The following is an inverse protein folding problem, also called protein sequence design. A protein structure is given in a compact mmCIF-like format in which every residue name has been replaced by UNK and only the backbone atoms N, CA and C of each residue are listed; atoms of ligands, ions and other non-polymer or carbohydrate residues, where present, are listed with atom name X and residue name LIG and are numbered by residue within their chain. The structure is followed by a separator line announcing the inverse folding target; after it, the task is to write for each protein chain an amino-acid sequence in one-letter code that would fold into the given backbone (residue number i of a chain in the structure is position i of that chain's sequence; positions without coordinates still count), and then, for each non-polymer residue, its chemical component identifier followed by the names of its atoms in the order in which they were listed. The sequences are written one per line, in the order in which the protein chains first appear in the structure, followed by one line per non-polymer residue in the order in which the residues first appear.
data_IF_583249934064
#
_entry.id   IF_583249934064
#
_cell.length_a   1.000
_cell.length_b   1.000
_cell.length_c   1.000
_cell.angle_alpha   90.00
_cell.angle_beta   90.00
_cell.angle_gamma   90.00
#
_symmetry.space_group_name_H-M   'P 1'
#
loop_
_entity.id
_entity.type
_entity.pdbx_description
1 polymer ?
#
# COMPACT_ATOMS: atom_id res chain seq x y z
N UNK A 1 -2.77 3.63 19.05
CA UNK A 1 -3.58 4.63 18.42
C UNK A 1 -3.04 4.62 16.81
N UNK A 2 -3.63 4.60 15.48
CA UNK A 2 -3.13 4.35 14.26
C UNK A 2 -3.15 5.68 14.06
N UNK A 3 -2.45 5.98 13.07
CA UNK A 3 -2.71 7.88 12.13
C UNK A 3 -3.63 7.64 11.09
N UNK A 4 -4.00 8.10 10.69
CA UNK A 4 -5.41 8.34 9.85
C UNK A 4 -4.66 7.61 8.86
N UNK A 5 -3.84 7.07 7.96
CA UNK A 5 -3.66 5.89 6.88
C UNK A 5 -3.77 5.01 7.65
N UNK A 6 -3.71 4.57 9.18
CA UNK A 6 -3.61 3.42 9.52
C UNK A 6 -5.10 2.53 9.74
N UNK A 7 -5.93 4.21 10.08
CA UNK A 7 -6.91 3.66 9.96
C UNK A 7 -7.89 3.57 8.83
N UNK A 8 -7.43 4.20 7.72
CA UNK A 8 -7.63 4.17 6.45
C UNK A 8 -7.68 2.87 5.83
N UNK A 9 -6.51 2.26 5.67
CA UNK A 9 -6.19 1.09 5.52
C UNK A 9 -7.09 0.22 6.03
N UNK A 10 -7.63 0.17 7.19
CA UNK A 10 -8.28 -1.00 8.21
C UNK A 10 -9.73 -0.75 7.56
N UNK A 11 -10.29 0.57 7.02
CA UNK A 11 -11.58 0.60 6.34
C UNK A 11 -11.50 0.51 4.97
N UNK A 12 -10.65 0.83 4.25
CA UNK A 12 -10.85 0.83 2.61
C UNK A 12 -10.69 -0.97 2.38
N UNK A 13 -9.62 -1.27 2.42
CA UNK A 13 -9.47 -2.80 1.87
C UNK A 13 -10.28 -3.92 2.48
N UNK A 14 -11.03 -4.01 3.26
CA UNK A 14 -12.18 -4.78 3.39
C UNK A 14 -13.12 -4.40 3.03
N UNK A 15 -13.40 -2.89 2.43
CA UNK A 15 -14.85 -2.31 2.03
C UNK A 15 -14.71 -2.68 0.69
N UNK A 16 -13.32 -2.78 -0.51
CA UNK A 16 -12.94 -3.06 -1.84
C UNK A 16 -12.71 -4.70 -2.28
N UNK A 17 -12.33 -5.23 -1.17
CA UNK A 17 -11.83 -6.37 -1.55
C UNK A 17 -12.94 -7.59 -0.66
N UNK A 18 -13.97 -7.15 0.36
CA UNK A 18 -14.55 -7.92 0.76
C UNK A 18 -13.98 -8.27 2.61
N UNK A 19 -14.52 -8.48 3.35
CA UNK A 19 -14.07 -8.58 4.65
C UNK A 19 -13.41 -9.85 5.10
N UNK A 20 -13.44 -10.90 4.12
CA UNK A 20 -13.11 -12.50 3.86
C UNK A 20 -11.13 -12.22 3.23
N UNK A 21 -11.00 -11.27 2.36
CA UNK A 21 -10.28 -11.26 1.89
C UNK A 21 -8.69 -11.36 2.63
N UNK A 22 -8.97 -10.79 3.69
CA UNK A 22 -7.48 -10.83 4.47
C UNK A 22 -7.80 -11.71 5.42
N UNK A 23 -6.81 -12.61 6.10
CA UNK A 23 -6.10 -13.84 6.88
C UNK A 23 -5.55 -13.09 7.88
N UNK A 24 -5.37 -14.44 9.23
CA UNK A 24 -4.29 -13.91 10.11
C UNK A 24 -3.46 -14.59 10.05
N UNK A 25 -3.36 -15.31 8.84
CA UNK A 25 -1.60 -15.62 8.21
C UNK A 25 -0.34 -14.60 8.69
N UNK A 26 0.61 -15.13 8.55
CA UNK A 26 1.36 -14.06 8.47
C UNK A 26 2.86 -14.29 7.56
N UNK A 27 2.39 -14.96 6.52
CA UNK A 27 2.84 -15.26 5.16
C UNK A 27 3.35 -13.84 4.19
N UNK A 28 1.80 -13.16 4.24
CA UNK A 28 2.33 -12.15 4.00
C UNK A 28 1.88 -10.62 4.41
N UNK A 29 2.53 -9.57 3.86
CA UNK A 29 1.75 -8.21 4.18
C UNK A 29 1.38 -7.26 3.34
N UNK A 30 -0.01 -7.40 3.07
CA UNK A 30 -0.49 -5.97 2.04
C UNK A 30 -0.42 -4.30 2.65
N UNK A 31 0.66 -3.84 1.88
CA UNK A 31 1.09 -2.65 2.03
C UNK A 31 0.48 -1.17 1.08
N UNK A 32 -1.06 -0.46 1.79
CA UNK A 32 -1.81 -0.20 0.98
C UNK A 32 -1.38 1.48 1.24
N UNK A 33 -2.32 2.01 2.11
CA UNK A 33 -2.18 3.65 1.82
C UNK A 33 -1.04 4.19 2.99
N UNK A 34 -0.34 5.32 3.15
CA UNK A 34 0.72 5.68 3.60
C UNK A 34 2.43 5.65 3.27
N UNK A 35 3.41 6.18 4.04
CA UNK A 35 4.39 5.91 3.90
C UNK A 35 5.44 5.10 4.30
N UNK A 36 4.32 3.42 4.01
CA UNK A 36 5.20 2.32 5.15
C UNK A 36 6.68 1.64 4.36
N UNK A 37 6.67 1.86 2.92
CA UNK A 37 8.38 1.53 2.18
C UNK A 37 9.11 2.23 3.04
N UNK A 38 10.23 0.93 4.43
CA UNK A 38 10.93 1.24 5.26
C UNK A 38 12.05 -0.07 5.35
N UNK A 39 12.81 -0.01 5.61
CA UNK A 39 14.16 -0.27 5.86
C UNK A 39 13.70 -1.60 7.34
N UNK A 40 12.29 -1.27 7.92
CA UNK A 40 12.00 -1.97 9.25
C UNK A 40 10.82 -3.26 9.08
N UNK A 41 10.92 -3.20 7.38
CA UNK A 41 9.56 -4.42 7.06
C UNK A 41 10.37 -5.37 7.63
N UNK A 42 9.67 -6.61 7.80
CA UNK A 42 10.32 -7.88 7.86
C UNK A 42 10.32 -8.76 6.76
N UNK A 43 11.48 -9.33 7.03
CA UNK A 43 11.91 -10.00 5.77
C UNK A 43 11.16 -11.22 5.13
N UNK A 44 10.96 -12.13 6.15
CA UNK A 44 10.14 -13.07 5.75
C UNK A 44 9.09 -13.44 4.73
N UNK A 45 8.32 -12.46 5.49
CA UNK A 45 6.66 -12.48 4.59
C UNK A 45 7.18 -11.74 2.71
N UNK A 46 6.05 -12.34 2.09
CA UNK A 46 5.75 -11.36 1.01
C UNK A 46 5.25 -10.51 1.39
N UNK A 47 5.61 -9.52 0.50
CA UNK A 47 5.18 -7.74 0.38
C UNK A 47 3.99 -7.62 -0.42
N UNK A 48 3.02 -7.21 -0.35
CA UNK A 48 2.03 -7.02 -1.61
C UNK A 48 2.20 -5.66 -1.13
N UNK A 49 2.61 -4.81 -2.10
CA UNK A 49 2.51 -3.61 -2.56
C UNK A 49 1.07 -2.91 -3.85
N UNK A 50 0.85 -2.15 -2.52
CA UNK A 50 -0.21 -1.23 -3.99
C UNK A 50 -0.16 0.44 -3.48
N UNK A 51 0.18 1.28 -4.16
CA UNK A 51 0.28 2.85 -3.89
C UNK A 51 0.85 3.10 -2.88
N UNK A 52 1.19 2.36 -1.64
CA UNK A 52 2.29 2.69 -0.40
C UNK A 52 3.04 3.38 -1.47
N UNK A 53 3.87 4.40 -0.32
CA UNK A 53 5.34 5.39 -0.66
C UNK A 53 6.51 4.73 0.63
N UNK A 54 7.52 5.82 0.32
CA UNK A 54 8.82 6.18 0.80
C UNK A 54 9.10 7.40 1.28
N UNK A 55 10.00 7.42 2.84
CA UNK A 55 10.34 8.73 2.44
C UNK A 55 10.55 9.47 3.77
N UNK A 56 10.18 8.58 5.29
CA UNK A 56 10.69 9.37 6.55
C UNK A 56 12.04 8.42 6.75
N UNK A 57 12.28 6.93 5.94
CA UNK A 57 13.32 6.49 6.32
C UNK A 57 13.97 5.73 5.23
N UNK A 58 15.04 5.27 5.37
CA UNK A 58 16.13 4.51 3.79
C UNK A 58 14.72 3.22 3.67
N UNK A 59 14.86 3.53 2.20
CA UNK A 59 13.79 2.20 1.33
C UNK A 59 14.06 1.21 1.76
N UNK A 60 13.30 0.06 1.34
CA UNK A 60 13.77 -1.22 1.58
C UNK A 60 14.53 -1.66 0.67
N UNK A 61 15.35 -2.39 0.65
CA UNK A 61 15.98 -3.49 -0.66
C UNK A 61 14.84 -3.97 -0.96
N UNK A 62 13.94 -3.95 -2.49
CA UNK A 62 13.60 -4.58 -3.06
C UNK A 62 14.52 -5.91 -3.63
N UNK A 63 13.43 -7.00 -2.87
CA UNK A 63 13.65 -8.64 -3.58
C UNK A 63 12.78 -9.52 -3.99
N UNK A 64 13.51 -10.66 -4.10
CA UNK A 64 12.45 -11.70 -4.12
C UNK A 64 11.20 -12.00 -3.51
N UNK A 65 10.72 -11.47 -2.05
CA UNK A 65 9.51 -11.57 -1.46
C UNK A 65 8.94 -10.16 -1.44
N UNK A 66 9.14 -9.69 -3.06
CA UNK A 66 8.18 -7.72 -3.12
C UNK A 66 6.83 -8.29 -4.10
N UNK A 67 6.00 -8.38 -4.14
CA UNK A 67 4.90 -8.09 -5.53
C UNK A 67 4.04 -6.81 -5.17
N UNK A 68 5.25 -6.39 -6.09
CA UNK A 68 5.27 -4.33 -6.61
C UNK A 68 4.00 -4.69 -7.38
N UNK A 69 3.08 -4.24 -7.30
CA UNK A 69 1.58 -3.88 -8.35
C UNK A 69 1.92 -2.70 -8.74
N UNK A 70 2.31 -1.29 -7.90
CA UNK A 70 1.78 -0.06 -8.01
C UNK A 70 2.85 0.39 -6.58
N UNK A 71 3.65 1.93 -7.15
CA UNK A 71 3.99 3.19 -5.49
C UNK A 71 3.45 3.92 -6.17
N UNK A 72 2.93 4.94 -4.66
CA UNK A 72 2.58 6.45 -5.06
C UNK A 72 2.85 7.14 -5.65
N UNK A 73 4.10 7.13 -6.17
CA UNK A 73 4.83 8.06 -7.20
C UNK A 73 6.18 7.90 -7.76
N UNK A 74 6.63 8.77 -8.82
CA UNK A 74 8.04 8.88 -9.41
C UNK A 74 9.41 8.86 -8.26
N UNK A 75 9.03 9.14 -7.39
CA UNK A 75 10.08 9.26 -6.12
C UNK A 75 10.41 8.02 -5.20
N UNK A 76 8.88 7.35 -5.08
CA UNK A 76 9.07 6.12 -4.51
C UNK A 76 9.71 5.37 -5.49
N UNK A 77 9.52 5.18 -6.70
CA UNK A 77 9.85 3.83 -8.10
C UNK A 77 11.14 4.22 -8.18
N UNK A 78 11.92 5.32 -8.24
CA UNK A 78 13.34 5.91 -7.91
C UNK A 78 13.69 5.46 -6.92
N UNK A 79 13.54 5.46 -5.60
CA UNK A 79 14.19 5.08 -4.02
C UNK A 79 14.13 3.74 -4.10
N UNK A 80 13.14 3.27 -4.81
CA UNK A 80 13.24 1.16 -4.72
C UNK A 80 14.20 0.93 -6.08
N UNK A 81 14.45 1.82 -6.36
CA UNK A 81 15.12 1.24 -8.35
C UNK A 81 13.90 -0.08 -9.06
N UNK A 82 12.92 0.34 -9.14
CA UNK A 82 12.05 -0.75 -9.78
C UNK A 82 11.43 0.61 -10.77
N UNK A 83 10.68 0.04 -12.01
CA UNK A 83 10.60 1.08 -12.97
C UNK A 83 9.16 1.73 -12.73
N UNK A 84 9.44 3.35 -13.52
CA UNK A 84 8.80 3.85 -13.55
C UNK A 84 7.28 3.71 -14.00
N UNK A 85 7.05 3.10 -14.87
CA UNK A 85 5.50 2.34 -15.10
C UNK A 85 4.61 1.67 -13.69
N UNK A 86 5.47 1.85 -12.84
CA UNK A 86 4.74 1.20 -11.42
C UNK A 86 4.06 2.53 -10.49
N UNK A 87 4.92 3.71 -10.83
CA UNK A 87 4.62 4.97 -10.36
C UNK A 87 2.90 4.93 -10.85
N UNK A 88 1.61 4.72 -9.89
CA UNK A 88 0.68 4.72 -10.59
C UNK A 88 -0.18 6.07 -9.64
N UNK A 89 0.45 6.05 -8.50
CA UNK A 89 -0.67 6.81 -7.36
C UNK A 89 -0.73 6.52 -6.01
N UNK A 90 -1.12 7.34 -5.27
CA UNK A 90 -1.84 6.50 -3.97
C UNK A 90 -3.20 6.09 -3.56
N UNK A 91 -3.04 4.68 -3.04
CA UNK A 91 -3.88 3.96 -2.75
C UNK A 91 -5.14 5.12 -2.21
N UNK A 92 -5.08 5.56 -1.29
CA UNK A 92 -5.91 6.39 -1.15
C UNK A 92 -6.95 7.17 -1.91
N UNK A 93 -6.79 7.09 -2.82
CA UNK A 93 -7.41 7.33 -4.32
C UNK A 93 -8.93 6.41 -4.45
N UNK A 94 -8.53 5.31 -4.30
CA UNK A 94 -9.32 4.07 -4.15
C UNK A 94 -10.80 4.96 -3.26
N UNK A 95 -10.80 5.58 -2.32
CA UNK A 95 -11.94 5.81 -1.56
C UNK A 95 -12.68 6.23 -2.41
N UNK A 96 -12.39 6.91 -3.89
CA UNK A 96 -13.61 7.27 -4.51
C UNK A 96 -14.71 6.44 -5.23
N UNK A 97 -14.17 5.05 -5.23
CA UNK A 97 -14.52 3.79 -5.88
C UNK A 97 -15.84 2.87 -4.92
N UNK A 98 -15.55 3.16 -3.66
CA UNK A 98 -16.62 3.11 -2.81
C UNK A 98 -17.82 3.72 -2.69
N UNK A 99 -18.75 3.64 -2.55
CA UNK A 99 -20.52 3.70 -2.05
C UNK A 99 -20.37 4.74 -1.34
N UNK A 100 -19.69 5.23 -0.03
CA UNK A 100 -19.44 6.16 0.57
C UNK A 100 -19.09 7.44 0.06
N UNK A 101 -18.03 7.42 -1.25
CA UNK A 101 -17.93 8.62 -1.53
C UNK A 101 -18.34 9.13 -2.63
N UNK A 102 -19.03 7.82 -3.69
CA UNK A 102 -19.35 8.09 -4.97
C UNK A 102 -21.26 9.10 -4.40
N UNK A 103 -21.48 8.86 -3.33
CA UNK A 103 -22.38 9.57 -3.31
C UNK A 103 -22.31 10.75 -2.72
N UNK A 104 -21.28 11.49 -2.59
CA UNK A 104 -20.84 12.89 -2.26
C UNK A 104 -20.35 13.61 -3.67
N UNK A 105 -20.49 12.75 -4.87
CA UNK A 105 -19.97 13.51 -6.44
C UNK A 105 -21.19 13.15 -7.23
N UNK A 106 -22.42 12.55 -6.61
CA UNK A 106 -22.90 12.37 -7.30
C UNK A 106 -24.79 13.37 -7.34
#
# INVERSE_FOLDING_TARGET
MGNFGDDLNTWLWPTLLGKSFFDTHEDSLFLGVGTILNQKLPKSPEKIVLGTGTGYQRPPKVDGNFSIYSVRGPLTAQALNIPLRKSIGDSAYLCLTTDRFKKLFA
#
